data_IF_356850458716
#
_entry.id   IF_356850458716
#
_cell.length_a   1.000
_cell.length_b   1.000
_cell.length_c   1.000
_cell.angle_alpha   90.00
_cell.angle_beta   90.00
_cell.angle_gamma   90.00
#
_symmetry.space_group_name_H-M   'P 1'
#
loop_
_entity.id
_entity.type
_entity.pdbx_description
1 polymer ?
#
# COMPACT_ATOMS: atom_id res chain seq x y z
N UNK A 1 1.92 8.96 17.68
CA UNK A 1 0.67 9.48 16.69
C UNK A 1 -0.50 7.96 16.12
N UNK A 2 -1.77 8.24 15.58
CA UNK A 2 -1.93 7.44 14.97
C UNK A 2 -1.75 7.59 13.54
N UNK A 3 -1.15 5.97 12.74
CA UNK A 3 -0.68 5.62 11.75
C UNK A 3 -2.02 6.04 10.69
N UNK A 4 -3.37 5.81 11.15
CA UNK A 4 -3.89 6.08 9.95
C UNK A 4 -3.71 7.65 9.93
N UNK A 5 -3.74 8.77 11.19
CA UNK A 5 -3.73 10.20 10.40
C UNK A 5 -2.69 10.87 9.88
N UNK A 6 -1.62 9.64 9.87
CA UNK A 6 -0.40 10.43 8.60
C UNK A 6 -0.91 9.92 7.43
N UNK A 7 -1.85 8.93 7.27
CA UNK A 7 -2.15 8.55 6.11
C UNK A 7 -3.31 9.64 5.47
N UNK A 8 -4.13 10.09 6.50
CA UNK A 8 -5.38 11.30 6.18
C UNK A 8 -4.62 12.16 5.42
N UNK A 9 -3.27 12.52 5.99
CA UNK A 9 -2.58 13.97 6.18
C UNK A 9 -1.93 14.21 4.62
N UNK A 10 -1.55 13.03 4.42
CA UNK A 10 -0.54 12.72 3.23
C UNK A 10 -1.95 12.28 2.10
N UNK A 11 -2.90 12.17 1.73
CA UNK A 11 -3.89 11.10 1.22
C UNK A 11 -4.07 12.09 -0.13
N UNK A 12 -3.50 13.27 -0.19
CA UNK A 12 -4.07 14.13 -1.46
C UNK A 12 -2.57 14.23 -2.26
N UNK A 13 -1.27 13.41 -1.55
CA UNK A 13 -0.65 13.61 -2.23
C UNK A 13 -0.11 12.37 -2.56
N UNK A 14 -0.19 11.64 -2.00
CA UNK A 14 -0.31 10.59 -2.90
C UNK A 14 -1.17 9.96 -3.88
N UNK A 15 -2.12 10.55 -3.57
CA UNK A 15 -3.05 10.28 -4.95
C UNK A 15 -2.35 11.01 -6.46
N UNK A 16 -1.41 12.07 -6.09
CA UNK A 16 -1.51 12.73 -6.65
C UNK A 16 0.04 12.37 -7.63
N UNK A 17 0.56 11.51 -6.47
CA UNK A 17 2.44 11.67 -6.87
C UNK A 17 2.68 9.31 -7.35
N UNK A 18 0.98 9.16 -7.31
CA UNK A 18 1.34 7.37 -7.33
C UNK A 18 1.40 7.26 -8.73
N UNK A 19 1.99 6.48 -9.50
CA UNK A 19 1.59 5.80 -10.92
C UNK A 19 1.61 4.63 -10.74
N UNK A 20 0.57 4.04 -11.77
CA UNK A 20 -0.14 3.09 -12.26
C UNK A 20 0.85 1.78 -11.87
N UNK A 21 1.99 1.70 -11.77
CA UNK A 21 2.89 0.52 -11.40
C UNK A 21 2.53 0.23 -9.90
N UNK A 22 2.77 1.38 -9.12
CA UNK A 22 3.00 1.31 -7.69
C UNK A 22 1.53 1.10 -6.97
N UNK A 23 0.47 1.31 -7.85
CA UNK A 23 -1.15 1.63 -7.09
C UNK A 23 -1.38 0.56 -7.70
N UNK A 24 -1.31 -0.38 -9.02
CA UNK A 24 -1.66 -1.85 -9.08
C UNK A 24 -0.94 -2.95 -7.79
N UNK A 25 0.78 -2.38 -7.65
CA UNK A 25 1.54 -2.92 -7.17
C UNK A 25 0.63 -3.27 -5.62
N UNK A 26 0.76 -2.20 -4.95
CA UNK A 26 0.05 -2.21 -3.80
C UNK A 26 -1.40 -2.57 -3.74
N UNK A 27 -2.04 -2.57 -4.67
CA UNK A 27 -3.82 -3.52 -4.42
C UNK A 27 -3.07 -4.83 -4.77
N UNK A 28 -2.14 -5.70 -5.53
CA UNK A 28 -1.99 -6.94 -5.07
C UNK A 28 -1.40 -7.43 -3.88
N UNK A 29 -0.25 -6.49 -2.93
CA UNK A 29 0.15 -6.74 -2.26
C UNK A 29 -0.92 -6.65 -0.78
N UNK A 30 -1.86 -6.01 -0.65
CA UNK A 30 -3.16 -5.54 -0.04
C UNK A 30 -4.10 -7.03 -0.25
N UNK A 31 -4.10 -7.87 -1.36
CA UNK A 31 -5.11 -9.38 -1.43
C UNK A 31 -3.97 -10.31 -0.58
N UNK A 32 -2.67 -10.22 -0.63
CA UNK A 32 -2.13 -10.99 -0.46
C UNK A 32 -2.02 -11.39 1.11
N UNK A 33 -2.31 -9.63 1.80
CA UNK A 33 -2.16 -9.31 3.17
C UNK A 33 -3.81 -9.95 3.48
N UNK A 34 -4.59 -10.61 2.79
CA UNK A 34 -5.77 -10.61 2.84
C UNK A 34 -6.70 -9.42 3.61
N UNK A 35 -6.29 -8.19 3.03
CA UNK A 35 -7.20 -6.80 3.66
C UNK A 35 -8.41 -6.88 2.74
N UNK A 36 -8.57 -7.20 1.58
CA UNK A 36 -9.09 -7.15 0.51
C UNK A 36 -9.63 -8.24 0.14
N UNK A 37 -11.38 -8.28 -0.02
CA UNK A 37 -11.58 -9.47 -1.04
C UNK A 37 -11.67 -9.33 -2.30
N UNK A 38 -11.62 -10.67 -2.72
CA UNK A 38 -11.90 -10.61 -4.35
C UNK A 38 -12.73 -9.67 -5.11
N UNK A 39 -14.19 -9.54 -4.40
CA UNK A 39 -14.96 -8.67 -4.69
C UNK A 39 -14.66 -7.44 -4.61
N UNK A 40 -14.38 -6.54 -3.04
CA UNK A 40 -13.57 -5.66 -3.29
C UNK A 40 -13.05 -4.64 -3.90
N UNK A 41 -11.92 -5.65 -4.41
CA UNK A 41 -10.79 -5.27 -4.87
C UNK A 41 -11.30 -4.97 -7.00
N UNK A 42 -12.42 -5.88 -7.38
CA UNK A 42 -13.10 -5.76 -8.44
C UNK A 42 -13.44 -4.76 -8.46
N UNK A 43 -14.37 -4.17 -7.81
CA UNK A 43 -14.71 -2.96 -7.69
C UNK A 43 -14.02 -2.08 -7.51
N UNK A 44 -12.84 -1.81 -7.22
CA UNK A 44 -11.49 -1.16 -7.34
C UNK A 44 -10.82 -1.45 -8.18
N UNK A 45 -11.04 -2.22 -9.00
CA UNK A 45 -9.98 -2.51 -10.40
C UNK A 45 -10.78 -2.35 -11.72
N UNK A 46 -12.26 -1.72 -11.76
CA UNK A 46 -13.36 -1.31 -12.53
C UNK A 46 -11.91 -0.91 -14.01
N UNK A 47 -12.16 -0.89 -14.82
CA UNK A 47 -11.33 -0.32 -15.67
C UNK A 47 -11.34 0.90 -16.15
N UNK A 48 -12.85 1.45 -15.88
CA UNK A 48 -12.76 3.12 -16.53
C UNK A 48 -12.51 3.72 -15.19
N UNK A 49 -12.01 3.18 -14.08
CA UNK A 49 -11.30 4.30 -12.98
C UNK A 49 -9.59 4.24 -13.69
N UNK A 50 -10.32 5.95 -13.14
CA UNK A 50 -8.65 6.54 -13.36
C UNK A 50 -7.57 6.09 -12.10
N UNK A 51 -6.00 6.13 -12.77
CA UNK A 51 -5.23 5.41 -11.29
C UNK A 51 -5.45 6.41 -10.05
N UNK A 52 -5.84 8.06 -10.43
CA UNK A 52 -5.70 8.44 -8.95
C UNK A 52 -7.37 8.11 -8.32
N UNK A 53 -8.80 7.89 -9.13
CA UNK A 53 -9.62 7.10 -8.27
C UNK A 53 -9.27 6.17 -7.34
N UNK A 54 -8.35 5.06 -8.10
CA UNK A 54 -7.91 3.96 -7.52
C UNK A 54 -7.29 4.51 -6.55
N UNK A 55 -6.11 4.48 -6.65
CA UNK A 55 -5.42 5.59 -5.17
C UNK A 55 -6.21 5.92 -3.89
N UNK A 56 -7.26 6.81 -4.59
CA UNK A 56 -8.55 7.71 -3.43
C UNK A 56 -8.84 6.51 -3.33
N UNK A 57 -9.69 5.60 -4.07
CA UNK A 57 -10.72 4.57 -2.77
C UNK A 57 -9.77 3.75 -1.65
N UNK A 58 -8.27 2.75 -2.40
CA UNK A 58 -7.03 2.11 -1.42
C UNK A 58 -7.25 2.90 -0.59
N UNK A 59 -6.59 4.14 -0.60
CA UNK A 59 -6.08 4.74 0.95
C UNK A 59 -7.30 5.04 1.79
N UNK A 60 -8.21 5.52 1.15
CA UNK A 60 -9.58 5.98 2.15
C UNK A 60 -10.29 4.62 2.70
N UNK A 61 -10.14 2.97 1.72
CA UNK A 61 -10.25 1.71 2.43
C UNK A 61 -9.39 1.41 3.78
N UNK A 62 -8.13 1.32 3.12
CA UNK A 62 -7.23 1.17 4.23
C UNK A 62 -7.00 2.02 5.85
N UNK A 63 -7.39 3.57 5.28
CA UNK A 63 -7.70 4.12 7.04
C UNK A 63 -9.15 3.66 7.77
N UNK A 64 -10.14 3.27 6.82
CA UNK A 64 -11.24 2.38 7.60
C UNK A 64 -10.78 1.08 7.93
N UNK A 65 -10.10 0.67 7.51
CA UNK A 65 -9.82 -0.89 8.26
C UNK A 65 -8.88 -0.84 9.82
N UNK A 66 -8.44 -0.01 9.76
CA UNK A 66 -7.57 0.76 11.04
C UNK A 66 -6.23 0.63 11.20
N UNK A 67 -5.39 1.18 11.95
CA UNK A 67 -4.07 1.39 12.48
C UNK A 67 -2.83 0.00 12.16
N UNK A 68 -3.48 -0.91 12.17
CA UNK A 68 -2.61 -1.77 11.73
C UNK A 68 -2.55 -1.80 10.38
N UNK A 69 -3.39 -1.99 9.30
CA UNK A 69 -3.35 -2.07 7.87
C UNK A 69 -2.58 -1.31 7.78
N UNK A 70 -3.29 0.54 8.18
CA UNK A 70 -2.24 1.22 7.72
C UNK A 70 -0.65 1.31 7.83
N UNK A 71 -0.27 0.79 9.16
CA UNK A 71 0.74 0.47 9.06
C UNK A 71 1.54 -0.36 8.16
N UNK A 72 0.87 -1.66 8.10
CA UNK A 72 1.43 -2.65 7.22
C UNK A 72 1.53 -1.66 5.42
N UNK A 73 0.52 -1.02 4.68
CA UNK A 73 0.27 -0.40 3.68
C UNK A 73 1.79 0.53 3.66
N UNK A 74 1.84 1.25 4.68
CA UNK A 74 2.91 2.23 4.61
C UNK A 74 4.53 1.58 4.36
N UNK A 75 4.65 0.24 5.09
CA UNK A 75 6.05 -0.58 4.73
C UNK A 75 5.67 -1.14 3.63
N UNK A 76 4.84 -0.96 2.77
CA UNK A 76 4.67 -1.81 1.43
C UNK A 76 4.91 -0.46 0.48
N UNK A 77 4.43 0.34 0.93
CA UNK A 77 5.20 1.77 -0.02
C UNK A 77 6.53 2.24 0.35
N UNK A 78 6.77 2.05 1.44
CA UNK A 78 8.58 1.98 1.48
C UNK A 78 9.48 0.92 0.52
N UNK A 79 8.82 -0.61 0.38
CA UNK A 79 9.63 -1.04 -0.33
C UNK A 79 9.37 -1.44 -1.17
N UNK A 80 8.24 -0.95 -2.04
CA UNK A 80 7.75 -0.67 -3.85
C UNK A 80 8.70 0.89 -4.19
N UNK A 81 8.49 1.84 -3.50
CA UNK A 81 9.01 3.14 -3.79
C UNK A 81 9.32 4.13 -2.48
N UNK A 82 10.66 3.79 -2.23
CA UNK A 82 10.95 4.81 -0.86
C UNK A 82 10.80 5.80 -1.44
N UNK A 83 11.09 6.28 -2.51
CA UNK A 83 11.21 7.48 -3.18
C UNK A 83 10.11 8.49 -2.48
N UNK A 84 8.94 7.66 -3.01
CA UNK A 84 7.29 7.98 -3.04
C UNK A 84 7.09 8.33 -1.72
N UNK A 85 7.76 7.42 -0.58
CA UNK A 85 7.67 6.89 0.54
C UNK A 85 8.01 8.52 1.25
N UNK A 86 9.53 8.90 0.79
CA UNK A 86 10.42 10.22 0.95
C UNK A 86 9.37 11.06 0.97
N UNK A 87 9.20 11.01 -0.49
CA UNK A 87 7.85 12.61 -0.61
C UNK A 87 6.96 13.01 -0.22
N UNK A 88 6.14 11.58 0.39
CA UNK A 88 5.00 11.45 1.20
C UNK A 88 5.31 11.96 2.77
N UNK A 89 6.40 11.99 3.42
CA UNK A 89 7.25 12.24 4.88
C UNK A 89 6.26 10.83 5.45
N UNK A 90 6.31 9.66 5.13
CA UNK A 90 5.88 8.71 5.65
C UNK A 90 7.12 8.42 6.56
N UNK A 91 6.54 7.76 8.15
CA UNK A 91 7.64 7.40 8.75
C UNK A 91 8.05 6.53 8.84
N UNK A 92 9.30 6.18 8.17
CA UNK A 92 10.06 4.89 8.25
C UNK A 92 9.97 3.89 9.45
N UNK A 93 9.33 3.10 9.70
CA UNK A 93 8.98 2.14 11.03
C UNK A 93 10.49 1.09 11.12
N UNK A 94 11.19 1.27 11.40
CA UNK A 94 12.65 0.69 11.94
C UNK A 94 12.26 -1.07 10.90
N UNK A 95 13.16 -1.05 10.08
CA UNK A 95 13.94 -1.70 9.94
C UNK A 95 13.73 -3.98 10.42
N UNK A 96 12.67 -3.94 10.92
CA UNK A 96 12.65 -5.84 11.61
C UNK A 96 11.46 -6.25 11.52
N UNK A 97 10.09 -5.30 10.87
CA UNK A 97 9.02 -5.50 10.73
C UNK A 97 9.07 -5.89 9.01
N UNK A 98 9.44 -5.17 7.98
CA UNK A 98 9.89 -5.02 6.65
C UNK A 98 10.56 -5.90 6.26
N UNK A 99 11.68 -6.31 6.57
CA UNK A 99 12.75 -7.17 6.29
C UNK A 99 11.90 -8.44 6.39
N UNK A 100 11.06 -9.15 7.32
CA UNK A 100 10.71 -10.04 7.56
C UNK A 100 9.58 -10.58 6.15
N UNK A 101 9.37 -9.41 5.80
CA UNK A 101 8.18 -9.37 4.69
C UNK A 101 9.51 -9.50 3.33
N UNK A 102 9.97 -8.91 3.25
CA UNK A 102 11.40 -9.17 2.07
C UNK A 102 11.77 -10.67 2.04
N UNK A 103 11.89 -11.17 3.35
CA UNK A 103 12.37 -12.63 3.45
C UNK A 103 11.16 -13.36 2.89
N UNK A 104 9.61 -13.01 3.03
CA UNK A 104 9.22 -13.75 2.84
C UNK A 104 8.57 -13.99 0.99
N UNK A 105 8.80 -12.65 0.80
CA UNK A 105 8.70 -11.98 -0.44
C UNK A 105 9.72 -12.77 -1.76
N UNK A 106 11.23 -13.13 -0.81
CA UNK A 106 12.42 -13.50 -1.07
C UNK A 106 12.11 -14.98 -1.19
N UNK A 107 11.68 -15.99 -0.13
CA UNK A 107 11.37 -17.22 -0.40
C UNK A 107 10.24 -17.44 -1.04
N UNK A 108 9.49 -16.76 -1.35
CA UNK A 108 7.93 -17.14 -2.60
C UNK A 108 8.75 -17.12 -4.10
N UNK A 109 10.06 -15.82 -3.95
CA UNK A 109 10.40 -15.84 -5.49
C UNK A 109 11.22 -16.92 -5.62
N UNK A 110 12.03 -17.53 -4.52
CA UNK A 110 13.49 -18.56 -4.97
C UNK A 110 12.55 -19.95 -4.91
N UNK A 111 11.36 -20.04 -4.67
CA UNK A 111 10.95 -21.31 -4.10
C UNK A 111 10.28 -21.98 -5.93
N UNK A 112 9.96 -20.86 -6.37
CA UNK A 112 9.09 -20.77 -7.87
C UNK A 112 9.43 -21.05 -9.15
N UNK A 113 10.98 -21.16 -8.88
CA UNK A 113 12.04 -21.56 -10.09
C UNK A 113 12.82 -22.60 -9.88
#
# INVERSE_FOLDING_TARGET
DSTVQVLKDCRTQFVQSVDKSVINGLLDDMIQEKVLNQEEMEEMMQENLTIMSRARVLIDYIIRKGNKVCQCFICHIWIRDSHLAEKLGLPSKNGVSCILLLFLYLTVLVFFS
#
